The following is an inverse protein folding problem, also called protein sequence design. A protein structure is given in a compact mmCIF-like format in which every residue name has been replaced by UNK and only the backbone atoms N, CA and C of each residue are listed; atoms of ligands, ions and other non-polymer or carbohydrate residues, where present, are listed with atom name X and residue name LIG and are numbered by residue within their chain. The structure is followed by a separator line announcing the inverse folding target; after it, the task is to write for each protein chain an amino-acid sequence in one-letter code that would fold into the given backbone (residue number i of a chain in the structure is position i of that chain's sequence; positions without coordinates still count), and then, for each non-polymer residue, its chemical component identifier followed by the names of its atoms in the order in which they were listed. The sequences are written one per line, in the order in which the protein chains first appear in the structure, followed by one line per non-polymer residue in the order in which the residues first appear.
data_IF_292461834806
#
_entry.id   IF_292461834806
#
_cell.length_a   1.000
_cell.length_b   1.000
_cell.length_c   1.000
_cell.angle_alpha   90.00
_cell.angle_beta   90.00
_cell.angle_gamma   90.00
#
_symmetry.space_group_name_H-M   'P 1'
#
loop_
_entity.id
_entity.type
_entity.pdbx_description
1 polymer ?
#
# COMPACT_ATOMS: atom_id res chain seq x y z
N UNK A 1 -59.26 -43.14 16.13
CA UNK A 1 -59.41 -44.79 15.99
C UNK A 1 -58.89 -44.91 14.22
N UNK A 2 -57.86 -45.61 14.04
CA UNK A 2 -57.43 -46.28 12.94
C UNK A 2 -56.84 -45.01 11.70
N UNK A 3 -55.51 -45.53 10.92
CA UNK A 3 -54.71 -46.07 11.06
C UNK A 3 -53.53 -45.87 10.50
N UNK A 4 -52.50 -46.02 10.93
CA UNK A 4 -51.06 -45.67 10.13
C UNK A 4 -50.96 -46.87 9.05
N UNK A 5 -50.66 -46.33 7.94
CA UNK A 5 -50.07 -46.69 6.75
C UNK A 5 -48.93 -46.56 5.98
N UNK A 6 -47.76 -47.20 5.64
CA UNK A 6 -46.81 -47.02 4.98
C UNK A 6 -45.91 -45.78 4.59
N UNK A 7 -44.52 -46.00 4.79
CA UNK A 7 -43.71 -45.88 4.33
C UNK A 7 -43.69 -46.12 2.28
N UNK A 8 -43.25 -44.85 1.41
CA UNK A 8 -43.12 -45.09 0.40
C UNK A 8 -41.59 -44.15 0.26
N UNK A 9 -40.37 -44.63 0.11
CA UNK A 9 -39.47 -44.12 -0.46
C UNK A 9 -39.33 -43.90 -1.51
N UNK A 10 -39.42 -42.27 -2.04
CA UNK A 10 -39.21 -42.35 -3.57
C UNK A 10 -37.96 -40.57 -3.85
N UNK A 11 -36.51 -41.44 -3.64
CA UNK A 11 -35.68 -40.07 -4.46
C UNK A 11 -36.45 -39.28 -5.31
N UNK A 12 -36.29 -38.40 -5.38
CA UNK A 12 -35.80 -37.37 -6.22
C UNK A 12 -34.97 -36.11 -5.92
N UNK A 13 -33.94 -36.52 -6.74
CA UNK A 13 -32.44 -35.62 -6.63
C UNK A 13 -32.84 -34.55 -7.22
N UNK A 14 -33.19 -32.78 -6.95
CA UNK A 14 -32.91 -31.73 -7.58
C UNK A 14 -31.71 -30.77 -7.19
N UNK A 15 -30.57 -31.26 -7.44
CA UNK A 15 -29.41 -30.37 -7.22
C UNK A 15 -29.74 -29.00 -7.92
N UNK A 16 -30.42 -28.27 -7.35
CA UNK A 16 -30.75 -26.40 -7.78
C UNK A 16 -28.57 -25.75 -7.59
N UNK A 17 -28.01 -26.54 -8.65
CA UNK A 17 -26.55 -25.26 -8.91
C UNK A 17 -26.53 -24.05 -9.46
N UNK A 18 -26.48 -23.53 -8.29
CA UNK A 18 -26.52 -21.79 -8.48
C UNK A 18 -25.02 -21.61 -7.86
N UNK A 19 -24.36 -21.42 -8.87
CA UNK A 19 -22.65 -21.12 -9.15
C UNK A 19 -23.14 -19.16 -8.90
N UNK A 20 -23.46 -19.15 -7.85
CA UNK A 20 -23.30 -17.42 -7.56
C UNK A 20 -21.74 -17.33 -7.55
N UNK A 21 -20.97 -16.74 -8.47
CA UNK A 21 -19.76 -16.71 -8.72
C UNK A 21 -19.14 -16.00 -7.42
N UNK A 22 -18.33 -16.11 -6.87
CA UNK A 22 -17.20 -15.63 -5.70
C UNK A 22 -16.89 -14.00 -6.70
N UNK A 23 -17.31 -13.31 -6.83
CA UNK A 23 -16.82 -12.29 -6.75
C UNK A 23 -15.00 -11.98 -6.04
N UNK A 24 -13.99 -12.52 -6.12
CA UNK A 24 -13.16 -11.94 -5.72
C UNK A 24 -12.99 -10.71 -5.20
N UNK A 25 -13.16 -10.03 -4.24
CA UNK A 25 -12.53 -8.47 -3.90
C UNK A 25 -10.79 -8.61 -4.38
N UNK A 26 -10.59 -8.25 -5.89
CA UNK A 26 -8.82 -7.56 -5.62
C UNK A 26 -8.94 -6.23 -4.99
N UNK A 27 -8.80 -6.46 -3.52
CA UNK A 27 -8.43 -5.82 -2.37
C UNK A 27 -7.23 -5.18 -2.86
N UNK A 28 -7.08 -4.03 -3.23
CA UNK A 28 -6.00 -3.64 -2.91
C UNK A 28 -5.24 -3.72 -1.97
N UNK A 29 -3.83 -4.43 -2.67
CA UNK A 29 -2.97 -4.78 -1.32
C UNK A 29 -1.75 -4.25 -0.81
N UNK A 30 -2.04 -3.42 -0.17
CA UNK A 30 -0.88 -2.63 1.12
C UNK A 30 -0.18 -3.44 1.68
N UNK A 31 1.36 -3.77 1.21
CA UNK A 31 2.03 -4.20 1.33
C UNK A 31 3.19 -3.21 2.85
N UNK A 32 2.83 -3.45 3.70
CA UNK A 32 3.82 -2.56 4.74
C UNK A 32 5.11 -3.22 4.90
N UNK A 33 6.13 -2.38 4.10
CA UNK A 33 7.89 -2.75 4.31
C UNK A 33 7.87 -2.34 5.76
N UNK A 34 8.98 -2.48 6.28
CA UNK A 34 10.09 -2.85 7.23
C UNK A 34 10.12 -1.29 7.61
N UNK A 35 9.79 -0.72 8.33
CA UNK A 35 10.31 0.65 9.25
C UNK A 35 11.98 1.14 8.55
N UNK A 36 11.70 1.73 7.79
CA UNK A 36 13.17 2.82 7.71
C UNK A 36 13.75 3.06 8.70
N UNK A 37 15.67 2.15 8.68
CA UNK A 37 15.86 2.38 9.60
C UNK A 37 17.31 2.71 8.95
N UNK A 38 18.43 3.62 9.00
CA UNK A 38 19.89 4.02 8.32
C UNK A 38 20.78 3.37 9.17
N UNK A 39 21.97 2.72 8.74
CA UNK A 39 23.11 2.09 9.26
C UNK A 39 23.45 3.24 10.28
N UNK A 40 24.20 2.68 11.06
CA UNK A 40 25.08 3.77 12.36
C UNK A 40 25.60 5.08 11.47
N UNK A 41 26.16 6.19 11.54
CA UNK A 41 26.40 7.55 11.30
C UNK A 41 25.54 7.87 9.91
N UNK A 42 24.79 6.77 9.20
CA UNK A 42 24.08 7.38 7.73
C UNK A 42 23.08 7.81 8.28
N UNK A 43 22.86 8.87 7.14
CA UNK A 43 21.14 9.84 7.28
C UNK A 43 20.45 9.29 5.97
N UNK A 44 20.44 8.25 5.14
CA UNK A 44 19.97 8.04 4.08
C UNK A 44 20.04 6.42 4.11
N UNK A 45 18.57 5.80 3.34
CA UNK A 45 19.02 4.42 2.86
C UNK A 45 18.34 4.33 1.06
N UNK A 46 18.70 3.34 0.70
CA UNK A 46 17.70 3.03 -0.82
C UNK A 46 17.42 1.56 -0.94
N UNK A 47 16.01 1.47 -1.01
CA UNK A 47 15.34 0.20 -1.20
C UNK A 47 14.47 0.24 -2.82
N UNK A 48 15.03 -1.21 -2.77
CA UNK A 48 14.05 -1.44 -4.14
C UNK A 48 13.01 -2.16 -3.94
N UNK A 49 12.05 -2.24 -4.73
CA UNK A 49 10.36 -2.77 -4.41
C UNK A 49 10.02 -2.74 -6.07
N UNK A 50 8.89 -3.58 -6.57
CA UNK A 50 7.75 -3.83 -7.57
C UNK A 50 6.75 -3.50 -6.89
N UNK A 51 5.91 -2.88 -7.81
CA UNK A 51 4.34 -2.50 -7.36
C UNK A 51 3.41 -3.91 -8.48
N UNK A 52 2.81 -4.97 -8.40
CA UNK A 52 1.54 -4.87 -8.80
C UNK A 52 0.57 -4.61 -8.81
N UNK A 53 0.18 -4.03 -10.40
CA UNK A 53 -0.93 -3.61 -10.49
C UNK A 53 -1.30 -2.45 -9.91
N UNK A 54 -2.16 -2.93 -8.70
CA UNK A 54 -3.01 -1.53 -8.63
C UNK A 54 -2.41 -1.72 -6.98
N UNK A 55 -1.19 -2.31 -6.48
CA UNK A 55 -0.76 -2.67 -5.06
C UNK A 55 -0.41 -1.35 -4.08
N UNK A 56 0.45 -0.70 -3.08
CA UNK A 56 0.97 -0.40 -3.05
C UNK A 56 2.26 -0.64 -1.74
N UNK A 57 3.53 -0.25 -1.78
CA UNK A 57 4.42 -0.33 -0.72
C UNK A 57 4.48 0.69 0.21
N UNK A 58 3.99 0.75 1.28
CA UNK A 58 4.26 1.25 2.65
C UNK A 58 5.51 1.38 3.27
N UNK A 59 6.35 2.60 3.24
CA UNK A 59 7.41 2.45 4.38
C UNK A 59 7.40 3.27 5.73
N UNK A 60 6.97 2.95 6.65
CA UNK A 60 7.27 3.89 7.45
C UNK A 60 8.79 4.56 7.81
N UNK A 61 8.46 5.69 8.47
CA UNK A 61 10.15 6.25 8.87
C UNK A 61 9.69 7.29 10.10
N UNK A 62 10.26 6.77 11.04
CA UNK A 62 10.15 7.88 12.20
C UNK A 62 11.31 8.81 11.90
N UNK A 63 10.67 10.08 12.09
CA UNK A 63 11.44 11.51 11.84
C UNK A 63 10.98 12.59 13.19
N UNK A 64 11.48 13.68 13.46
CA UNK A 64 11.01 14.52 14.28
C UNK A 64 11.23 15.79 13.25
N UNK A 65 10.32 16.69 14.40
CA UNK A 65 9.65 18.19 13.37
C UNK A 65 10.95 18.91 13.75
N UNK A 66 11.14 19.56 12.57
CA UNK A 66 12.47 20.62 12.21
C UNK A 66 13.40 19.84 11.22
N UNK A 67 13.51 18.47 11.34
CA UNK A 67 14.57 17.36 10.47
C UNK A 67 13.69 18.03 9.04
N UNK A 68 14.79 17.64 8.00
CA UNK A 68 14.90 17.85 6.76
C UNK A 68 14.57 16.62 5.95
N UNK A 69 13.58 15.94 5.52
CA UNK A 69 13.58 14.98 4.66
C UNK A 69 13.54 14.89 3.10
N UNK A 70 14.27 14.01 2.56
CA UNK A 70 14.20 13.97 1.20
C UNK A 70 13.90 12.45 0.79
N UNK A 71 12.96 12.63 -0.21
CA UNK A 71 12.65 11.41 -0.59
C UNK A 71 12.27 11.09 -2.35
N UNK A 72 13.37 10.28 -3.03
CA UNK A 72 13.42 10.32 -4.35
C UNK A 72 12.67 8.37 -5.19
N UNK A 73 11.88 8.25 -5.84
CA UNK A 73 11.75 7.30 -6.67
C UNK A 73 12.34 6.90 -7.76
N UNK A 74 12.84 6.00 -8.42
CA UNK A 74 13.44 6.27 -9.68
C UNK A 74 12.77 4.87 -10.01
N UNK A 75 12.10 4.91 -11.59
CA UNK A 75 11.57 3.41 -12.22
C UNK A 75 12.08 4.32 -13.64
N UNK A 76 12.48 3.33 -14.41
CA UNK A 76 12.43 3.18 -15.91
C UNK A 76 11.81 4.13 -16.77
N UNK A 77 10.24 3.50 -16.59
CA UNK A 77 9.46 4.29 -17.36
C UNK A 77 8.42 5.36 -16.74
N UNK A 78 9.09 5.67 -15.38
CA UNK A 78 8.79 6.96 -14.97
C UNK A 78 7.15 6.63 -14.40
N UNK A 79 6.47 5.58 -14.17
CA UNK A 79 5.54 5.48 -13.97
C UNK A 79 5.09 5.17 -11.98
N UNK A 80 6.03 5.60 -11.27
CA UNK A 80 6.18 5.06 -9.83
C UNK A 80 6.21 6.26 -9.19
N UNK A 81 5.06 6.88 -8.51
CA UNK A 81 4.83 7.88 -7.81
C UNK A 81 5.20 7.75 -5.98
N UNK A 82 4.82 8.47 -5.10
CA UNK A 82 4.77 8.51 -3.93
C UNK A 82 4.11 9.31 -3.15
N UNK A 83 2.76 9.08 -2.34
CA UNK A 83 2.80 10.36 -1.02
C UNK A 83 2.99 9.73 0.17
N UNK A 84 3.22 11.03 0.45
CA UNK A 84 3.98 11.62 2.58
C UNK A 84 2.85 11.72 3.05
N UNK A 85 2.77 10.73 4.01
CA UNK A 85 1.59 10.68 5.14
C UNK A 85 1.95 11.70 5.99
N UNK A 86 1.46 12.05 6.69
CA UNK A 86 1.55 12.92 8.07
C UNK A 86 1.23 11.57 9.63
N UNK A 87 1.88 11.51 10.33
CA UNK A 87 2.18 11.07 11.44
C UNK A 87 0.91 10.99 12.44
N UNK A 88 0.30 9.63 12.28
CA UNK A 88 -1.25 9.43 13.04
C UNK A 88 -2.28 10.00 12.38
N UNK A 89 -1.92 10.68 11.23
CA UNK A 89 -3.57 11.32 10.91
C UNK A 89 -3.65 10.47 9.03
N UNK A 90 -4.45 9.72 8.98
CA UNK A 90 -4.76 9.05 7.63
C UNK A 90 -5.07 9.88 6.64
N UNK A 91 -4.88 9.94 5.74
CA UNK A 91 -5.21 10.44 4.21
C UNK A 91 -4.69 12.11 4.40
N UNK A 92 -3.74 12.77 5.62
CA UNK A 92 -3.07 13.59 5.36
C UNK A 92 -1.83 13.69 5.16
N UNK A 93 -1.60 14.55 4.20
CA UNK A 93 -0.02 14.42 3.64
C UNK A 93 0.46 16.04 3.50
N UNK A 94 2.11 15.68 3.35
CA UNK A 94 3.11 16.93 3.29
C UNK A 94 2.33 17.23 1.67
N UNK A 95 2.33 18.81 2.02
CA UNK A 95 2.23 19.46 0.94
C UNK A 95 3.16 19.27 -0.51
N UNK A 96 2.99 19.20 -1.82
CA UNK A 96 3.36 18.65 -2.68
C UNK A 96 3.92 17.49 -2.80
N UNK A 97 3.21 16.54 -1.86
CA UNK A 97 3.49 14.69 -1.58
C UNK A 97 1.96 14.39 -1.27
N UNK A 98 0.93 14.93 -2.03
CA UNK A 98 -0.80 14.25 -1.35
C UNK A 98 -0.97 13.09 -2.71
N UNK A 99 -1.96 12.89 -2.81
CA UNK A 99 -2.37 12.02 -3.74
C UNK A 99 -2.87 12.86 -5.33
N UNK A 100 -3.08 13.91 -5.60
CA UNK A 100 -2.85 14.96 -6.68
C UNK A 100 -1.52 15.41 -7.10
N UNK A 101 -0.57 15.09 -6.55
CA UNK A 101 1.14 15.70 -6.55
C UNK A 101 1.54 15.23 -7.46
N UNK A 102 1.52 13.70 -7.64
CA UNK A 102 2.10 13.41 -8.82
C UNK A 102 3.90 12.84 -8.46
N UNK A 103 4.00 12.88 -7.09
CA UNK A 103 5.94 13.39 -6.62
C UNK A 103 6.49 12.26 -6.80
N UNK A 104 7.28 12.38 -7.66
CA UNK A 104 8.68 11.02 -7.90
C UNK A 104 9.92 11.87 -7.06
N UNK A 105 10.15 13.31 -6.23
CA UNK A 105 10.68 13.39 -5.37
C UNK A 105 10.05 14.50 -4.88
N UNK A 106 10.19 14.40 -2.90
CA UNK A 106 10.08 15.77 -2.55
C UNK A 106 11.21 16.03 -1.65
N UNK A 107 11.36 17.57 -1.13
CA UNK A 107 12.34 17.74 0.22
C UNK A 107 11.40 18.99 0.42
N UNK A 108 11.27 18.62 2.28
CA UNK A 108 10.89 19.99 2.99
C UNK A 108 11.18 19.61 4.21
N UNK A 109 11.22 20.69 5.47
CA UNK A 109 11.29 20.47 6.56
C UNK A 109 10.29 19.67 7.58
N UNK A 110 10.06 18.93 8.06
CA UNK A 110 8.92 17.98 8.81
C UNK A 110 8.41 18.95 10.08
N UNK A 111 6.97 19.25 9.99
CA UNK A 111 5.98 20.00 10.84
C UNK A 111 6.08 18.83 12.17
N UNK A 112 5.98 17.86 11.93
CA UNK A 112 5.54 17.01 12.92
C UNK A 112 6.79 15.91 13.47
N UNK A 113 6.87 15.20 14.52
CA UNK A 113 7.36 14.55 14.96
C UNK A 113 6.71 12.99 15.07
N UNK A 114 7.19 12.26 14.43
CA UNK A 114 6.29 10.94 14.79
C UNK A 114 6.57 9.89 13.30
N UNK A 115 5.99 9.01 12.95
CA UNK A 115 5.94 7.78 11.97
C UNK A 115 5.38 8.60 10.59
N UNK A 116 6.07 8.78 9.80
CA UNK A 116 5.56 9.29 8.39
C UNK A 116 5.35 8.07 7.75
N UNK A 117 4.47 7.80 6.75
CA UNK A 117 4.17 7.02 5.75
C UNK A 117 4.94 7.66 4.51
N UNK A 118 5.66 6.92 3.70
CA UNK A 118 6.08 6.66 2.28
C UNK A 118 5.47 5.61 1.48
N UNK A 119 4.27 6.23 0.47
CA UNK A 119 3.33 5.52 0.16
C UNK A 119 3.94 5.23 -0.98
N UNK A 120 4.47 4.60 -1.95
CA UNK A 120 5.41 4.43 -3.35
C UNK A 120 3.76 3.14 -4.12
N UNK A 121 3.32 3.88 -4.93
CA UNK A 121 2.69 3.05 -5.80
C UNK A 121 2.77 3.63 -7.07
N UNK A 122 2.12 2.78 -8.01
CA UNK A 122 2.33 2.84 -10.07
C UNK A 122 1.17 2.98 -10.48
N UNK A 123 1.40 4.10 -11.55
CA UNK A 123 0.12 4.48 -13.01
C UNK A 123 0.15 2.71 -13.48
N UNK A 124 -0.75 2.41 -14.31
CA UNK A 124 -1.32 1.45 -14.83
C UNK A 124 0.20 1.42 -15.78
N UNK A 125 0.43 -0.01 -15.91
CA UNK A 125 1.99 -0.36 -16.82
C UNK A 125 2.31 -1.41 -16.33
N UNK A 126 3.63 -1.45 -16.96
CA UNK A 126 4.66 -2.80 -17.22
C UNK A 126 5.88 -2.21 -16.60
N UNK A 127 6.41 -3.33 -15.89
CA UNK A 127 7.92 -2.67 -15.57
C UNK A 127 7.99 -1.84 -13.99
N UNK A 128 7.27 -1.93 -13.23
CA UNK A 128 7.70 -1.02 -12.02
C UNK A 128 7.93 -0.80 -11.01
N UNK A 129 9.29 -1.84 -11.28
CA UNK A 129 10.03 -1.78 -10.37
C UNK A 129 11.22 -0.72 -10.15
N UNK A 130 11.34 -0.07 -8.62
CA UNK A 130 11.68 1.45 -8.66
C UNK A 130 12.94 0.79 -7.52
N UNK A 131 13.68 1.89 -7.63
CA UNK A 131 14.36 2.86 -6.13
C UNK A 131 13.92 3.40 -5.14
N UNK A 132 13.55 3.69 -4.23
CA UNK A 132 13.27 4.18 -3.37
C UNK A 132 14.66 4.74 -2.55
N UNK A 133 15.25 6.10 -2.76
CA UNK A 133 16.08 7.02 -2.29
C UNK A 133 15.21 7.85 -0.87
N UNK A 134 16.05 7.27 0.77
CA UNK A 134 15.14 8.60 1.46
C UNK A 134 16.21 9.01 2.53
N UNK A 135 16.27 10.40 2.77
CA UNK A 135 17.25 11.13 3.35
C UNK A 135 16.72 11.85 4.37
N UNK A 136 17.22 11.86 5.64
CA UNK A 136 16.55 12.37 6.74
C UNK A 136 17.81 13.57 7.73
N UNK A 137 18.03 14.73 7.43
CA UNK A 137 19.04 15.90 7.97
C UNK A 137 18.45 16.44 9.12
N UNK A 138 19.03 17.20 9.89
CA UNK A 138 18.77 17.96 10.66
C UNK A 138 19.03 19.31 10.43
#
# INVERSE_FOLDING_TARGET
MNLARSICAMTFAVVALCPAGLLSPNALQAKDMKPIAFATGANSASFKGDIEGMDRDIYPVTAKAGQTMKVTVTNKLKLVLFHLQLPGKAGKYLPGAGEDDDATTWQGTLPESGTYKIIVGAMRGKDTTYTLDVAITN
#
